data_IF_237897813441
#
_entry.id   IF_237897813441
#
_cell.length_a   1.000
_cell.length_b   1.000
_cell.length_c   1.000
_cell.angle_alpha   90.00
_cell.angle_beta   90.00
_cell.angle_gamma   90.00
#
_symmetry.space_group_name_H-M   'P 1'
#
loop_
_entity.id
_entity.type
_entity.pdbx_description
1 polymer ?
#
# COMPACT_ATOMS: atom_id res chain seq x y z
N UNK A 1 -50.13 9.32 -24.97
CA UNK A 1 -49.02 10.24 -24.05
C UNK A 1 -49.50 9.58 -22.39
N UNK A 2 -49.14 8.68 -21.81
CA UNK A 2 -49.26 8.09 -20.68
C UNK A 2 -48.71 9.03 -19.27
N UNK A 3 -50.23 8.66 -18.50
CA UNK A 3 -49.82 9.70 -17.15
C UNK A 3 -50.07 8.90 -15.88
N UNK A 4 -49.61 7.49 -16.08
CA UNK A 4 -49.90 6.31 -14.92
C UNK A 4 -48.59 6.16 -14.61
N UNK A 5 -47.39 6.67 -15.28
CA UNK A 5 -46.14 6.37 -14.46
C UNK A 5 -45.51 6.92 -12.60
N UNK A 6 -46.59 8.34 -12.11
CA UNK A 6 -46.04 9.05 -11.31
C UNK A 6 -46.02 8.46 -9.97
N UNK A 7 -47.20 8.05 -9.47
CA UNK A 7 -47.81 6.89 -8.31
C UNK A 7 -47.20 5.98 -8.01
N UNK A 8 -46.56 5.02 -9.12
CA UNK A 8 -46.00 3.82 -8.93
C UNK A 8 -44.23 4.21 -8.29
N UNK A 9 -43.73 5.34 -8.91
CA UNK A 9 -42.21 5.66 -8.03
C UNK A 9 -42.06 6.24 -6.77
N UNK A 10 -43.57 7.12 -6.41
CA UNK A 10 -43.60 7.62 -5.12
C UNK A 10 -43.48 6.36 -4.15
N UNK A 11 -44.33 5.06 -4.48
CA UNK A 11 -44.25 4.30 -3.93
C UNK A 11 -43.24 3.58 -3.79
N UNK A 12 -42.32 3.18 -4.96
CA UNK A 12 -41.22 2.59 -5.07
C UNK A 12 -40.08 3.28 -4.13
N UNK A 13 -40.12 4.82 -4.17
CA UNK A 13 -39.27 5.52 -3.15
C UNK A 13 -39.67 5.65 -1.70
N UNK A 14 -40.48 5.18 -1.45
CA UNK A 14 -41.10 5.08 -0.24
C UNK A 14 -40.50 3.58 0.76
N UNK A 15 -41.20 2.99 -0.39
CA UNK A 15 -40.74 1.40 -0.03
C UNK A 15 -39.01 1.36 0.19
N UNK A 16 -38.36 1.67 -0.71
CA UNK A 16 -36.56 2.09 -0.62
C UNK A 16 -36.64 2.35 0.80
N UNK A 17 -37.28 3.50 0.30
CA UNK A 17 -36.58 4.24 2.16
C UNK A 17 -36.95 3.61 2.94
N UNK A 18 -38.20 2.89 3.42
CA UNK A 18 -38.48 1.99 4.60
C UNK A 18 -37.56 0.98 4.80
N UNK A 19 -37.04 0.27 3.62
CA UNK A 19 -36.07 -1.05 3.51
C UNK A 19 -34.87 -0.44 3.80
N UNK A 20 -34.56 0.24 3.62
CA UNK A 20 -33.02 1.60 4.29
C UNK A 20 -32.80 1.62 5.77
N UNK A 21 -34.17 2.16 5.87
CA UNK A 21 -34.52 2.42 7.42
C UNK A 21 -34.29 0.95 8.25
N UNK A 22 -35.18 -0.11 7.79
CA UNK A 22 -35.16 -1.19 8.41
C UNK A 22 -33.27 -1.34 8.41
N UNK A 23 -33.16 -1.86 7.60
CA UNK A 23 -31.46 -2.22 7.32
C UNK A 23 -30.45 -1.41 8.17
N UNK A 24 -30.69 -0.25 8.87
CA UNK A 24 -29.81 0.78 9.58
C UNK A 24 -30.64 0.21 10.63
N UNK A 25 -31.50 0.04 11.10
CA UNK A 25 -32.09 -0.65 12.62
C UNK A 25 -31.47 -1.81 12.93
N UNK A 26 -32.34 -3.19 11.94
CA UNK A 26 -31.25 -4.56 12.22
C UNK A 26 -29.21 -4.04 12.08
N UNK A 27 -28.79 -3.31 11.49
CA UNK A 27 -27.64 -2.91 11.92
C UNK A 27 -27.13 -2.57 13.42
N UNK A 28 -27.98 -1.46 13.03
CA UNK A 28 -27.45 -0.95 14.93
C UNK A 28 -28.07 -2.03 15.95
N UNK A 29 -28.44 -3.04 15.44
CA UNK A 29 -29.21 -4.27 16.27
C UNK A 29 -28.37 -5.20 16.72
N UNK A 30 -27.77 -5.68 15.74
CA UNK A 30 -27.27 -6.76 15.03
C UNK A 30 -25.17 -6.59 15.72
N UNK A 31 -25.04 -5.00 15.61
CA UNK A 31 -23.96 -4.25 15.72
C UNK A 31 -23.01 -4.69 17.39
N UNK A 32 -24.20 -4.84 18.35
CA UNK A 32 -23.80 -5.57 19.67
C UNK A 32 -23.14 -6.98 19.67
N UNK A 33 -23.78 -7.64 18.82
CA UNK A 33 -23.68 -9.16 18.52
C UNK A 33 -22.20 -9.00 17.36
N UNK A 34 -22.15 -8.59 17.09
CA UNK A 34 -21.06 -9.17 15.74
C UNK A 34 -19.71 -8.28 16.63
N UNK A 35 -20.04 -7.54 17.43
CA UNK A 35 -18.86 -7.15 18.39
C UNK A 35 -18.67 -7.81 19.54
N UNK A 36 -19.42 -9.08 19.71
CA UNK A 36 -18.95 -10.18 20.87
C UNK A 36 -18.50 -11.48 19.94
N UNK A 37 -18.93 -11.15 18.78
CA UNK A 37 -17.99 -12.63 17.97
C UNK A 37 -16.52 -12.74 18.18
N UNK A 38 -15.79 -13.79 18.47
CA UNK A 38 -14.47 -13.87 19.41
C UNK A 38 -14.05 -13.99 17.77
N UNK A 39 -12.38 -13.00 18.09
CA UNK A 39 -11.86 -13.04 17.07
C UNK A 39 -10.66 -14.76 16.64
N UNK A 40 -10.75 -14.73 15.08
CA UNK A 40 -9.90 -16.29 14.69
C UNK A 40 -8.74 -16.45 16.08
N UNK A 41 -8.75 -17.75 16.60
CA UNK A 41 -7.28 -18.19 16.82
C UNK A 41 -6.23 -18.02 16.14
N UNK A 42 -5.16 -17.35 16.25
CA UNK A 42 -4.08 -17.27 15.56
C UNK A 42 -2.89 -17.72 15.99
N UNK A 43 -1.39 -18.02 15.44
CA UNK A 43 -0.50 -18.42 16.38
C UNK A 43 0.23 -17.68 16.53
N UNK A 44 0.90 -17.65 17.50
CA UNK A 44 2.02 -16.34 18.11
C UNK A 44 2.34 -15.77 16.89
N UNK A 45 3.49 -16.24 15.96
CA UNK A 45 3.91 -16.23 14.60
C UNK A 45 4.50 -17.55 13.95
N UNK A 46 4.16 -17.60 13.09
CA UNK A 46 4.13 -18.98 11.76
C UNK A 46 4.43 -18.84 10.87
N UNK A 47 5.39 -18.71 10.50
CA UNK A 47 6.52 -18.72 8.81
C UNK A 47 6.13 -20.30 8.31
N UNK A 48 6.04 -20.23 6.56
CA UNK A 48 5.95 -21.25 5.76
C UNK A 48 7.04 -21.06 4.86
N UNK A 49 7.11 -21.40 3.98
CA UNK A 49 8.18 -21.81 2.75
C UNK A 49 7.21 -20.99 1.97
N UNK A 50 7.86 -20.48 0.43
CA UNK A 50 6.75 -19.88 -0.79
C UNK A 50 6.18 -20.97 -0.87
N UNK A 51 6.26 -22.15 -0.76
CA UNK A 51 5.12 -23.51 -1.13
C UNK A 51 4.11 -23.86 0.36
N UNK A 52 4.35 -23.72 0.78
CA UNK A 52 3.56 -23.46 1.99
C UNK A 52 3.84 -24.35 3.00
N UNK A 53 4.81 -25.12 2.94
CA UNK A 53 5.76 -26.21 4.04
C UNK A 53 6.25 -25.25 5.38
N UNK A 54 6.07 -25.43 6.64
CA UNK A 54 6.45 -25.22 7.57
C UNK A 54 7.45 -24.89 7.91
N UNK A 55 8.06 -23.90 8.15
CA UNK A 55 9.59 -23.43 8.57
C UNK A 55 9.63 -22.70 10.23
N UNK A 56 10.91 -22.86 10.44
CA UNK A 56 11.53 -22.90 11.90
C UNK A 56 11.04 -20.97 11.88
N UNK A 57 10.43 -20.62 12.86
CA UNK A 57 10.52 -19.10 13.42
C UNK A 57 11.52 -18.35 13.82
N UNK A 58 12.55 -18.83 14.06
CA UNK A 58 13.69 -18.51 15.10
C UNK A 58 14.42 -17.28 13.78
N UNK A 59 13.86 -17.59 12.49
CA UNK A 59 14.48 -17.11 11.32
C UNK A 59 13.88 -15.25 11.65
N UNK A 60 13.10 -15.13 12.11
CA UNK A 60 12.77 -13.50 11.81
C UNK A 60 13.04 -12.43 13.44
N UNK A 61 12.93 -11.38 12.77
CA UNK A 61 13.25 -10.32 14.01
C UNK A 61 12.78 -9.07 13.59
N UNK A 62 12.43 -8.43 13.88
CA UNK A 62 11.90 -6.84 14.18
C UNK A 62 13.55 -5.97 14.29
N UNK A 63 13.39 -5.09 12.94
CA UNK A 63 14.13 -4.09 12.89
C UNK A 63 14.00 -2.90 13.18
N UNK A 64 14.08 -2.01 13.89
CA UNK A 64 14.45 -0.83 14.48
C UNK A 64 14.68 0.72 14.56
N UNK A 65 14.56 1.75 13.90
CA UNK A 65 15.40 3.02 13.88
C UNK A 65 15.99 3.32 15.30
N UNK A 66 17.39 3.36 15.46
CA UNK A 66 18.15 3.57 16.60
C UNK A 66 17.48 4.66 17.59
N UNK A 67 16.64 5.64 17.20
CA UNK A 67 16.16 7.17 17.82
C UNK A 67 14.66 6.60 17.72
N UNK A 68 13.91 5.19 17.50
CA UNK A 68 12.85 4.57 17.79
C UNK A 68 11.99 5.53 16.95
N UNK A 69 11.90 6.02 15.78
CA UNK A 69 11.17 7.20 14.88
C UNK A 69 10.63 6.02 13.36
N UNK A 70 10.75 4.59 13.63
CA UNK A 70 10.62 3.59 12.32
C UNK A 70 9.52 3.47 13.20
N UNK A 71 8.06 3.42 12.85
CA UNK A 71 6.95 3.32 13.55
C UNK A 71 5.93 3.95 12.17
N UNK A 72 4.29 2.72 12.76
CA UNK A 72 3.51 2.86 11.70
C UNK A 72 3.38 2.96 10.03
N UNK A 73 4.38 2.34 9.84
CA UNK A 73 4.82 1.97 8.57
C UNK A 73 3.65 1.56 7.57
N UNK A 74 3.04 2.15 6.84
CA UNK A 74 1.85 1.35 5.89
C UNK A 74 2.13 1.12 4.92
N UNK A 75 2.92 1.09 3.96
CA UNK A 75 3.49 0.65 2.52
C UNK A 75 5.04 0.64 2.43
N UNK A 76 5.34 -0.71 1.93
CA UNK A 76 6.88 -0.56 1.46
C UNK A 76 7.20 -0.84 -0.01
N UNK A 77 8.04 -0.66 -0.71
CA UNK A 77 8.90 -0.86 -2.18
C UNK A 77 10.30 -1.74 -2.24
N UNK A 78 10.57 -2.34 -2.96
CA UNK A 78 11.92 -2.31 -3.18
C UNK A 78 12.34 -1.77 -4.43
N UNK A 79 13.19 -0.94 -4.51
CA UNK A 79 14.21 -0.38 -5.34
C UNK A 79 14.79 -1.28 -5.63
N UNK A 80 14.67 -1.96 -6.73
CA UNK A 80 16.04 -3.33 -6.98
C UNK A 80 17.65 -2.88 -7.79
N UNK A 81 17.26 -1.56 -8.49
CA UNK A 81 18.43 -0.73 -8.81
C UNK A 81 19.54 -0.49 -8.38
N UNK A 82 18.87 0.09 -6.67
CA UNK A 82 19.58 0.63 -5.57
C UNK A 82 19.83 -0.28 -4.55
N UNK A 83 19.16 -1.59 -4.52
CA UNK A 83 19.75 -2.44 -3.89
C UNK A 83 18.37 -1.99 -2.04
N UNK A 84 18.05 -1.02 -2.10
CA UNK A 84 16.90 -0.64 -0.88
C UNK A 84 15.76 -1.18 -0.89
N UNK A 85 15.02 -1.03 0.23
CA UNK A 85 13.30 -0.90 0.37
C UNK A 85 13.41 0.76 1.28
N UNK A 86 12.21 0.81 0.62
CA UNK A 86 11.96 2.32 1.09
C UNK A 86 10.32 2.20 1.81
N UNK A 87 10.11 2.57 2.83
CA UNK A 87 9.06 2.39 3.85
C UNK A 87 8.63 3.94 3.74
N UNK A 88 6.70 3.74 3.84
CA UNK A 88 6.21 5.25 4.11
C UNK A 88 5.55 5.02 5.30
N UNK A 89 6.28 5.94 6.49
CA UNK A 89 5.93 5.83 8.07
C UNK A 89 5.47 7.14 7.93
N UNK A 90 4.37 6.99 9.38
CA UNK A 90 3.71 8.20 9.89
C UNK A 90 3.59 7.72 11.80
N UNK A 91 4.48 8.64 12.26
CA UNK A 91 4.31 7.93 13.68
C UNK A 91 3.03 8.84 13.97
N UNK A 92 2.21 9.73 13.58
CA UNK A 92 1.19 10.99 14.28
C UNK A 92 -0.10 10.07 13.01
N UNK A 93 -0.06 9.04 13.45
CA UNK A 93 -0.97 7.76 12.56
C UNK A 93 -2.11 7.62 13.83
N UNK A 94 -1.86 7.64 14.85
CA UNK A 94 -2.53 7.73 15.92
C UNK A 94 -3.39 8.25 16.22
N UNK A 95 -3.15 9.17 15.93
CA UNK A 95 -4.30 10.85 16.37
C UNK A 95 -4.58 11.46 14.39
N UNK A 96 -3.57 10.56 13.64
CA UNK A 96 -4.29 11.37 11.98
C UNK A 96 -4.50 10.25 11.00
N UNK A 97 -5.39 9.42 10.70
CA UNK A 97 -5.68 8.12 9.87
C UNK A 97 -7.05 8.83 8.92
N UNK A 98 -7.17 8.66 8.10
CA UNK A 98 -8.26 9.48 7.24
C UNK A 98 -8.84 7.92 6.51
N UNK A 99 -8.08 6.79 7.21
CA UNK A 99 -9.01 5.73 6.57
C UNK A 99 -9.66 5.03 7.91
N UNK A 100 -8.99 4.76 8.73
CA UNK A 100 -10.00 4.09 10.20
C UNK A 100 -9.82 5.19 11.75
N UNK A 101 -9.46 6.77 11.33
CA UNK A 101 -9.63 7.23 12.01
C UNK A 101 -8.72 7.11 13.31
N UNK A 102 -8.26 8.20 14.52
CA UNK A 102 -9.09 9.22 14.60
C UNK A 102 -8.57 10.53 13.39
N UNK A 103 -9.15 11.86 13.67
CA UNK A 103 -8.57 12.87 12.66
C UNK A 103 -8.43 14.07 13.31
N UNK A 104 -7.75 13.50 14.93
CA UNK A 104 -7.43 14.31 15.77
C UNK A 104 -6.46 15.62 15.69
N UNK A 105 -5.07 15.38 15.60
CA UNK A 105 -3.84 16.13 15.33
C UNK A 105 -2.85 16.02 14.04
N UNK A 106 -3.42 16.84 13.06
CA UNK A 106 -2.17 16.43 11.88
C UNK A 106 -0.76 17.53 11.74
N UNK A 107 -0.34 17.64 13.07
CA UNK A 107 0.73 18.18 13.53
C UNK A 107 2.11 17.46 13.43
N UNK A 108 2.21 15.84 14.23
CA UNK A 108 3.79 15.13 14.26
C UNK A 108 3.59 14.90 12.34
N UNK A 109 4.99 14.91 11.82
CA UNK A 109 5.24 14.70 10.40
C UNK A 109 5.41 13.39 10.32
N UNK A 110 5.23 12.47 9.41
CA UNK A 110 5.35 11.43 8.94
C UNK A 110 6.62 11.48 7.98
N UNK A 111 7.24 10.29 7.83
CA UNK A 111 8.40 9.64 7.56
C UNK A 111 8.50 9.28 6.14
N UNK A 112 9.91 8.95 5.41
CA UNK A 112 10.33 7.83 4.35
C UNK A 112 11.67 7.21 5.10
N UNK A 113 11.70 5.92 4.90
CA UNK A 113 13.38 5.42 6.13
C UNK A 113 13.20 4.18 4.29
N UNK A 114 14.88 4.07 4.99
CA UNK A 114 15.79 3.61 3.59
C UNK A 114 15.98 2.30 4.56
N UNK A 115 15.96 1.09 4.52
CA UNK A 115 16.40 -0.14 4.37
C UNK A 115 17.56 -0.75 3.06
N UNK A 116 18.75 -1.06 3.51
CA UNK A 116 19.97 -1.20 3.03
C UNK A 116 19.68 -2.59 2.94
N UNK A 117 19.02 -3.45 2.34
CA UNK A 117 18.60 -4.99 2.18
C UNK A 117 20.12 -5.82 1.76
N UNK A 118 21.23 -4.81 0.98
CA UNK A 118 22.48 -5.02 0.88
C UNK A 118 23.37 -5.25 2.02
N UNK A 119 23.51 -4.66 2.48
CA UNK A 119 24.10 -3.91 3.14
C UNK A 119 24.73 -5.31 4.15
N UNK A 120 26.31 -5.32 3.55
CA UNK A 120 26.83 -6.01 4.44
C UNK A 120 26.84 -7.00 5.99
N UNK A 121 26.15 -8.02 6.66
CA UNK A 121 26.73 -8.35 7.49
C UNK A 121 27.96 -8.01 8.51
N UNK A 122 27.93 -7.76 9.36
CA UNK A 122 29.04 -6.86 9.99
C UNK A 122 30.22 -7.73 10.54
N UNK A 123 31.81 -7.73 9.70
CA UNK A 123 32.54 -8.47 9.82
C UNK A 123 33.28 -8.42 11.11
N UNK A 124 32.95 -7.66 12.00
CA UNK A 124 33.15 -7.81 13.30
C UNK A 124 31.94 -7.55 14.61
N UNK A 125 31.79 -8.02 15.65
CA UNK A 125 30.59 -7.47 16.91
C UNK A 125 30.08 -6.49 17.03
N UNK A 126 31.55 -5.34 16.89
CA UNK A 126 31.06 -4.36 17.06
C UNK A 126 30.84 -3.18 16.15
N UNK A 127 30.57 -3.64 15.09
CA UNK A 127 29.90 -2.42 13.80
C UNK A 127 28.53 -2.56 14.00
N UNK A 128 28.27 -1.62 14.20
CA UNK A 128 26.49 -1.59 14.85
C UNK A 128 25.49 -1.56 13.72
N UNK A 129 24.27 -2.51 14.08
CA UNK A 129 23.31 -2.09 12.32
C UNK A 129 22.91 -1.45 12.34
N UNK A 130 23.33 0.07 12.92
CA UNK A 130 22.87 1.25 12.66
C UNK A 130 22.90 1.81 11.18
N UNK A 131 24.05 1.40 10.49
CA UNK A 131 24.13 2.13 9.15
C UNK A 131 23.26 1.33 8.40
N UNK A 132 22.19 0.76 8.11
CA UNK A 132 21.46 -0.09 7.22
C UNK A 132 19.80 0.38 7.21
N UNK A 133 19.44 1.13 8.17
CA UNK A 133 17.93 2.12 8.39
C UNK A 133 18.53 3.34 8.57
N UNK A 134 18.24 4.55 7.75
CA UNK A 134 18.25 5.48 8.18
C UNK A 134 16.91 6.21 7.48
N UNK A 135 16.59 7.67 7.97
CA UNK A 135 15.23 8.32 7.32
C UNK A 135 15.94 8.98 5.97
N UNK A 136 14.68 9.55 5.29
CA UNK A 136 15.34 10.09 3.63
C UNK A 136 15.00 11.27 3.59
N UNK A 137 15.65 12.11 3.97
CA UNK A 137 15.57 13.65 3.91
C UNK A 137 14.80 14.28 2.76
N UNK A 138 13.46 15.43 2.92
CA UNK A 138 13.03 16.08 2.09
C UNK A 138 13.35 17.20 1.32
N UNK A 139 14.06 16.74 0.27
CA UNK A 139 14.39 18.27 -0.14
C UNK A 139 13.29 18.73 -1.03
N UNK A 140 13.97 20.26 -0.82
CA UNK A 140 12.14 21.26 -1.59
C UNK A 140 10.74 20.71 -1.13
N UNK A 141 10.43 19.86 -0.42
CA UNK A 141 9.29 20.07 0.50
C UNK A 141 8.39 20.95 0.72
N UNK A 142 7.75 21.46 0.80
CA UNK A 142 7.15 22.89 1.57
C UNK A 142 7.11 23.02 3.32
N UNK A 143 7.55 23.31 3.59
CA UNK A 143 7.64 23.56 5.08
C UNK A 143 6.54 23.95 5.68
N UNK A 144 4.84 24.03 5.36
CA UNK A 144 4.03 24.66 5.87
C UNK A 144 3.06 23.51 5.66
N UNK A 145 3.46 22.40 4.92
CA UNK A 145 2.49 21.67 4.25
C UNK A 145 2.54 20.58 5.15
N UNK A 146 1.36 19.78 5.86
CA UNK A 146 1.24 18.52 6.38
C UNK A 146 2.57 16.93 5.65
N UNK A 147 2.65 16.13 5.95
CA UNK A 147 3.40 15.02 5.43
C UNK A 147 2.82 14.09 6.16
N UNK A 148 1.98 13.04 5.82
CA UNK A 148 1.14 12.02 6.33
C UNK A 148 1.36 11.01 5.40
N UNK A 149 2.20 10.24 4.98
CA UNK A 149 2.53 9.31 3.78
C UNK A 149 1.72 8.23 3.83
N UNK A 150 1.05 7.67 2.97
CA UNK A 150 0.56 6.20 3.12
C UNK A 150 0.62 5.08 1.77
N UNK A 151 0.13 4.84 0.91
CA UNK A 151 0.97 4.24 -0.41
C UNK A 151 2.12 4.74 -1.23
N UNK A 152 3.06 4.02 -1.44
CA UNK A 152 4.00 5.00 -2.54
C UNK A 152 4.42 3.59 -3.55
N UNK A 153 4.78 4.35 -4.83
CA UNK A 153 4.94 3.59 -6.16
C UNK A 153 6.73 4.45 -7.09
N UNK A 154 7.38 3.70 -7.10
CA UNK A 154 8.38 4.39 -8.11
C UNK A 154 8.10 3.59 -9.47
N UNK A 155 8.59 4.66 -10.39
CA UNK A 155 8.64 4.35 -12.00
C UNK A 155 10.64 4.85 -12.32
N UNK A 156 11.35 3.84 -12.63
CA UNK A 156 12.70 3.64 -12.92
C UNK A 156 12.57 4.43 -14.24
N UNK A 157 13.68 5.95 -14.01
CA UNK A 157 13.83 6.90 -14.85
C UNK A 157 15.41 6.23 -15.99
N UNK A 158 16.22 6.15 -15.01
CA UNK A 158 17.49 6.01 -15.72
C UNK A 158 18.38 4.55 -14.37
N UNK A 159 19.32 4.34 -14.93
CA UNK A 159 20.15 3.20 -13.71
C UNK A 159 20.19 3.65 -12.38
N UNK A 160 20.26 4.75 -12.63
CA UNK A 160 20.35 5.66 -10.86
C UNK A 160 19.18 6.35 -10.35
N UNK A 161 18.06 6.82 -11.26
CA UNK A 161 17.04 7.80 -10.88
C UNK A 161 15.79 6.94 -11.11
N UNK A 162 15.32 7.60 -10.26
CA UNK A 162 13.14 7.04 -10.35
C UNK A 162 12.71 8.53 -9.96
N UNK A 163 11.85 8.19 -10.04
CA UNK A 163 10.35 8.92 -9.86
C UNK A 163 9.18 8.16 -9.09
N UNK A 164 9.00 8.86 -7.68
CA UNK A 164 8.24 8.34 -6.66
C UNK A 164 6.77 9.13 -6.48
N UNK A 165 6.06 8.12 -6.50
CA UNK A 165 4.88 9.00 -6.45
C UNK A 165 4.24 8.33 -5.41
N UNK A 166 3.67 9.18 -4.15
CA UNK A 166 3.23 9.09 -2.81
C UNK A 166 2.26 9.42 -2.48
N UNK A 167 1.12 8.88 -1.79
CA UNK A 167 -0.07 9.16 -1.12
C UNK A 167 0.38 10.04 -0.51
N UNK A 168 -0.26 11.22 0.10
CA UNK A 168 -0.31 12.42 1.35
C UNK A 168 -1.55 12.95 1.77
N UNK A 169 -1.82 12.34 2.97
CA UNK A 169 -2.98 12.83 3.93
C UNK A 169 -3.32 13.84 4.37
N UNK A 170 -2.54 15.07 3.89
CA UNK A 170 -2.77 16.70 4.50
C UNK A 170 -4.03 17.07 5.36
N UNK A 171 -3.99 17.69 5.96
CA UNK A 171 -5.46 18.47 6.95
C UNK A 171 -6.32 18.80 6.04
N UNK A 172 -5.82 19.42 4.88
CA UNK A 172 -6.88 20.07 4.12
C UNK A 172 -7.30 19.37 2.90
N UNK A 173 -6.46 18.49 2.36
CA UNK A 173 -6.96 17.27 1.24
C UNK A 173 -5.88 15.95 1.31
N UNK A 174 -6.71 15.38 0.68
CA UNK A 174 -5.36 14.29 -0.11
C UNK A 174 -5.11 14.20 -1.41
N UNK A 175 -3.82 14.50 -1.24
CA UNK A 175 -3.21 14.89 -2.74
C UNK A 175 -1.81 13.45 -2.98
N UNK A 176 -1.51 13.66 -4.40
CA UNK A 176 0.27 12.68 -4.40
C UNK A 176 1.01 14.06 -4.45
N UNK A 177 1.58 13.02 -3.78
CA UNK A 177 3.33 14.07 -4.18
C UNK A 177 4.54 13.46 -4.88
N UNK A 178 5.02 14.17 -6.11
CA UNK A 178 5.91 13.63 -6.55
C UNK A 178 7.22 13.96 -6.61
N UNK A 179 8.14 13.03 -6.10
CA UNK A 179 9.53 13.22 -5.90
C UNK A 179 10.38 12.42 -6.94
N UNK A 180 11.51 13.27 -7.30
CA UNK A 180 12.76 12.81 -8.07
C UNK A 180 13.31 11.96 -6.81
N UNK A 181 14.11 10.48 -7.11
CA UNK A 181 14.94 9.68 -6.70
C UNK A 181 16.19 9.75 -6.57
N UNK A 182 17.37 9.33 -6.64
CA UNK A 182 18.74 9.38 -6.97
C UNK A 182 19.57 8.26 -5.77
N UNK A 183 20.53 8.20 -6.29
CA UNK A 183 21.45 7.50 -5.67
C UNK A 183 22.90 7.62 -6.02
N UNK A 184 23.71 7.73 -5.34
CA UNK A 184 24.79 7.78 -5.22
C UNK A 184 25.76 6.62 -5.58
N UNK A 185 26.46 6.07 -6.69
CA UNK A 185 27.33 4.67 -7.03
C UNK A 185 28.45 5.04 -6.15
N UNK A 186 29.09 4.06 -5.29
CA UNK A 186 29.84 4.71 -3.83
C UNK A 186 31.34 4.76 -4.43
N UNK A 187 31.91 5.73 -4.93
CA UNK A 187 33.10 6.49 -5.24
C UNK A 187 34.31 5.46 -4.24
N UNK A 188 35.01 5.04 -5.37
CA UNK A 188 35.90 4.01 -4.27
C UNK A 188 37.04 4.72 -3.72
N UNK A 189 36.59 5.72 -3.21
CA UNK A 189 38.40 7.11 -2.68
C UNK A 189 37.23 7.84 -1.35
N UNK A 190 35.85 7.96 -0.66
CA UNK A 190 35.33 8.16 0.30
C UNK A 190 35.74 7.65 1.39
N UNK A 191 35.79 7.86 2.85
CA UNK A 191 36.07 7.50 3.78
C UNK A 191 34.71 7.05 3.98
N UNK A 192 33.43 7.32 3.36
CA UNK A 192 31.92 7.23 3.62
C UNK A 192 31.71 6.09 2.19
N UNK A 193 31.66 4.73 2.40
CA UNK A 193 31.46 4.07 1.44
C UNK A 193 29.50 3.99 0.93
N UNK A 194 29.10 4.97 1.72
CA UNK A 194 27.80 4.53 2.25
C UNK A 194 26.86 4.85 0.32
N UNK A 195 25.98 3.90 0.07
CA UNK A 195 25.02 4.71 -1.18
C UNK A 195 23.96 5.34 -0.32
N UNK A 196 24.22 6.47 -0.44
CA UNK A 196 23.10 7.58 -0.19
C UNK A 196 21.96 8.02 -1.28
N UNK A 197 21.03 7.78 -0.46
CA UNK A 197 19.58 8.00 -1.34
C UNK A 197 19.30 10.02 -1.01
N UNK A 198 18.65 10.38 -2.21
CA UNK A 198 18.37 11.99 -2.39
C UNK A 198 16.92 11.80 -2.84
N UNK A 199 16.45 12.26 -2.40
CA UNK A 199 14.80 12.62 -2.26
C UNK A 199 14.68 14.26 -2.59
N UNK A 200 13.99 14.51 -3.77
CA UNK A 200 13.74 15.63 -4.15
C UNK A 200 12.20 15.79 -4.82
N UNK A 201 11.53 16.79 -3.95
CA UNK A 201 10.05 17.17 -4.03
C UNK A 201 9.95 17.76 -5.82
N UNK A 202 8.92 17.03 -6.66
CA UNK A 202 8.67 18.04 -7.80
C UNK A 202 7.58 18.98 -7.69
N UNK A 203 6.36 18.44 -7.35
CA UNK A 203 5.66 18.86 -7.32
C UNK A 203 4.26 18.50 -6.37
N UNK A 204 2.88 18.67 -6.10
CA UNK A 204 2.20 18.34 -5.40
C UNK A 204 1.13 17.99 -6.83
N UNK A 205 0.10 16.99 -6.62
CA UNK A 205 -1.19 16.68 -7.74
C UNK A 205 -2.30 16.43 -6.96
N UNK A 206 -3.46 17.08 -7.74
CA UNK A 206 -4.63 17.37 -6.91
C UNK A 206 -5.49 16.89 -7.50
N UNK A 207 -6.80 16.32 -8.05
CA UNK A 207 -7.62 16.29 -8.98
C UNK A 207 -9.34 16.10 -7.79
N UNK A 208 -10.43 16.00 -8.42
CA UNK A 208 -11.51 16.24 -7.76
C UNK A 208 -11.64 14.00 -7.46
N UNK A 209 -11.07 13.38 -8.49
CA UNK A 209 -11.31 11.93 -8.44
C UNK A 209 -10.22 11.43 -7.71
N UNK A 210 -9.59 12.15 -6.99
CA UNK A 210 -8.25 11.44 -5.83
C UNK A 210 -8.38 12.23 -4.37
N UNK A 211 -9.95 11.72 -4.15
CA UNK A 211 -10.77 11.96 -2.90
C UNK A 211 -9.83 11.16 -1.68
N UNK A 212 -9.85 10.99 -1.60
CA UNK A 212 -9.23 9.38 -0.79
C UNK A 212 -8.54 8.40 -0.86
N UNK A 213 -7.51 8.68 -2.00
CA UNK A 213 -6.20 7.81 -2.68
C UNK A 213 -5.54 7.06 -1.45
N UNK A 214 -5.30 5.54 -1.49
CA UNK A 214 -4.59 4.88 -0.79
C UNK A 214 -3.38 4.08 -1.12
N UNK A 215 -3.26 3.32 -2.34
CA UNK A 215 -1.99 2.64 -3.25
C UNK A 215 -2.20 3.06 -4.77
N UNK A 216 -0.55 3.37 -5.12
CA UNK A 216 -0.40 3.95 -6.37
C UNK A 216 0.03 2.60 -7.29
N UNK A 217 -0.26 2.13 -8.83
CA UNK A 217 0.85 1.71 -9.34
C UNK A 217 1.31 2.67 -10.66
N UNK A 218 2.36 2.44 -10.53
CA UNK A 218 2.97 3.68 -11.76
C UNK A 218 2.67 2.82 -13.47
N UNK A 219 1.86 3.75 -14.23
CA UNK A 219 2.00 3.36 -15.87
C UNK A 219 3.88 3.98 -16.33
N UNK A 220 3.96 5.23 -16.32
CA UNK A 220 5.30 5.33 -16.60
C UNK A 220 5.46 6.98 -15.63
N UNK A 221 6.61 7.40 -16.07
CA UNK A 221 6.99 8.92 -15.18
C UNK A 221 5.81 9.85 -14.80
N UNK A 222 5.00 9.78 -15.62
CA UNK A 222 4.00 10.99 -15.84
C UNK A 222 2.14 10.66 -16.18
N UNK A 223 2.55 9.18 -15.83
CA UNK A 223 0.96 8.55 -15.09
C UNK A 223 0.94 7.68 -14.46
N UNK A 224 -0.02 7.67 -13.73
CA UNK A 224 -0.17 6.15 -12.95
C UNK A 224 -2.04 5.95 -12.72
N UNK A 225 -1.56 4.63 -11.87
CA UNK A 225 -3.29 4.37 -11.38
C UNK A 225 -3.09 4.91 -10.12
N UNK A 226 -4.68 5.06 -9.36
CA UNK A 226 -4.65 5.67 -7.57
C UNK A 226 -5.82 4.60 -7.66
N UNK A 227 -5.99 3.92 -6.06
CA UNK A 227 -7.11 3.52 -5.69
C UNK A 227 -7.77 4.50 -4.96
N UNK A 228 -9.23 4.71 -4.99
CA UNK A 228 -9.57 5.74 -3.83
C UNK A 228 -10.45 4.52 -3.27
N UNK A 229 -10.67 4.25 -1.97
CA UNK A 229 -10.62 3.11 -1.04
C UNK A 229 -12.25 3.57 -0.64
N UNK A 230 -12.75 4.42 -0.68
CA UNK A 230 -14.04 4.99 -0.17
C UNK A 230 -14.37 5.91 -1.02
N UNK A 231 -16.13 6.14 -1.40
CA UNK A 231 -16.98 7.44 -1.78
C UNK A 231 -16.51 8.67 -1.16
N UNK A 232 -17.19 8.09 -0.13
CA UNK A 232 -17.50 9.41 0.71
C UNK A 232 -16.24 9.68 1.96
N UNK A 233 -15.46 10.88 1.80
CA UNK A 233 -14.10 11.57 2.13
C UNK A 233 -14.88 11.25 3.56
N UNK A 234 -14.11 10.87 4.62
CA UNK A 234 -13.99 10.92 6.06
C UNK A 234 -13.91 11.94 6.74
N UNK A 235 -13.31 13.42 6.28
CA UNK A 235 -13.25 14.39 6.40
C UNK A 235 -13.94 15.24 6.55
N UNK A 236 -14.93 15.06 5.28
CA UNK A 236 -16.68 15.41 4.93
C UNK A 236 -17.51 14.80 5.39
N UNK A 237 -17.39 13.83 5.08
CA UNK A 237 -18.81 13.16 5.83
C UNK A 237 -18.06 11.31 6.61
N UNK A 238 -17.78 12.34 7.97
CA UNK A 238 -17.53 10.83 8.78
C UNK A 238 -18.07 9.80 9.28
N UNK A 239 -19.60 10.06 9.22
CA UNK A 239 -20.58 9.10 9.33
C UNK A 239 -21.02 8.16 8.15
N UNK A 240 -21.47 9.32 7.17
CA UNK A 240 -20.86 8.20 5.62
C UNK A 240 -19.86 7.29 5.10
N UNK A 241 -19.07 7.63 5.72
CA UNK A 241 -17.79 6.75 5.57
C UNK A 241 -17.82 5.84 6.43
N UNK A 242 -18.40 5.58 7.71
CA UNK A 242 -18.41 4.62 8.30
C UNK A 242 -19.38 3.70 7.82
N UNK A 243 -20.70 4.17 7.61
CA UNK A 243 -21.74 3.41 7.04
C UNK A 243 -20.84 2.56 5.94
N UNK A 244 -20.36 3.25 4.61
CA UNK A 244 -20.06 2.81 3.81
C UNK A 244 -19.12 1.64 4.22
N UNK A 245 -18.10 1.81 4.64
CA UNK A 245 -17.25 0.34 5.42
C UNK A 245 -18.10 -0.79 5.96
N UNK A 246 -19.43 -0.33 7.06
CA UNK A 246 -20.09 -1.10 7.87
C UNK A 246 -21.17 -1.95 6.70
N UNK A 247 -21.76 -1.15 5.77
CA UNK A 247 -22.63 -1.63 4.54
C UNK A 247 -22.13 -2.47 4.00
N UNK A 248 -20.86 -2.70 3.45
CA UNK A 248 -19.82 -3.09 2.37
C UNK A 248 -20.23 -2.12 1.25
N UNK A 249 -20.82 -0.78 1.45
CA UNK A 249 -20.71 -0.25 -0.02
C UNK A 249 -19.61 0.00 -0.54
N UNK A 250 -20.34 -0.31 -2.47
CA UNK A 250 -19.00 -0.28 -3.58
C UNK A 250 -18.42 1.18 -3.69
N UNK A 251 -18.52 2.07 -3.04
CA UNK A 251 -17.97 3.18 -3.07
C UNK A 251 -16.49 3.05 -3.64
N UNK A 252 -15.50 2.50 -3.59
CA UNK A 252 -14.02 2.79 -4.42
C UNK A 252 -14.13 2.23 -5.56
N UNK A 253 -12.85 3.11 -6.02
CA UNK A 253 -12.76 3.26 -7.78
C UNK A 253 -11.21 3.39 -7.93
N UNK A 254 -10.98 3.05 -9.30
CA UNK A 254 -9.41 3.20 -9.23
C UNK A 254 -9.87 4.48 -10.51
N UNK A 255 -8.29 4.90 -10.54
CA UNK A 255 -8.46 6.17 -11.08
C UNK A 255 -6.45 6.52 -11.70
N UNK A 256 -7.39 6.62 -13.21
CA UNK A 256 -5.76 7.17 -13.81
C UNK A 256 -5.64 8.18 -13.97
N UNK A 257 -4.89 8.91 -13.60
CA UNK A 257 -3.87 10.15 -13.61
C UNK A 257 -2.50 9.97 -14.67
N UNK A 258 -2.90 11.20 -15.49
CA UNK A 258 -1.80 11.66 -16.55
C UNK A 258 -1.59 12.91 -16.10
N UNK A 259 -0.10 13.39 -16.17
CA UNK A 259 0.28 14.84 -15.42
C UNK A 259 1.60 15.30 -16.84
N UNK A 260 1.33 16.49 -17.11
CA UNK A 260 2.90 16.90 -18.22
C UNK A 260 4.07 17.69 -17.07
N UNK A 261 5.08 17.30 -17.63
CA UNK A 261 5.90 17.62 -16.56
C UNK A 261 6.09 18.87 -16.91
N UNK A 262 5.96 19.69 -17.73
CA UNK A 262 6.00 21.52 -17.60
C UNK A 262 5.54 21.78 -15.81
N UNK A 263 6.93 22.25 -15.59
CA UNK A 263 6.85 23.20 -14.19
C UNK A 263 5.85 24.56 -14.66
N UNK A 264 4.98 25.16 -13.26
CA UNK A 264 4.37 26.38 -13.39
C UNK A 264 5.42 27.09 -13.82
N UNK A 265 4.67 28.28 -14.74
CA UNK A 265 5.80 29.15 -15.44
C UNK A 265 6.94 29.60 -14.50
N UNK A 266 8.11 30.01 -14.50
CA UNK A 266 8.86 30.42 -14.10
C UNK A 266 8.92 32.09 -13.89
N UNK A 267 7.60 32.51 -13.65
CA UNK A 267 7.35 33.84 -13.36
C UNK A 267 6.14 33.72 -12.59
N UNK A 268 5.94 32.94 -11.29
CA UNK A 268 4.93 32.84 -10.62
C UNK A 268 6.35 32.91 -8.99
N UNK A 269 6.07 34.35 -9.11
CA UNK A 269 6.55 34.91 -7.62
C UNK A 269 6.86 34.17 -6.53
N UNK A 270 7.79 34.11 -5.30
CA UNK A 270 8.46 32.92 -4.67
C UNK A 270 7.05 32.86 -3.82
N UNK A 271 5.95 34.05 -3.66
CA UNK A 271 5.11 34.24 -2.68
C UNK A 271 3.58 33.53 -3.07
N UNK A 272 3.60 33.04 -4.01
CA UNK A 272 2.23 32.53 -4.71
C UNK A 272 2.37 31.27 -3.97
N UNK A 273 1.31 30.68 -3.73
CA UNK A 273 0.40 29.47 -2.48
C UNK A 273 0.94 28.41 -4.16
N UNK A 274 1.93 27.16 -3.18
CA UNK A 274 2.51 26.17 -3.72
C UNK A 274 1.36 25.40 -4.36
N UNK A 275 -0.19 25.74 -3.50
CA UNK A 275 -1.18 24.81 -3.48
C UNK A 275 -1.64 25.29 -5.46
N UNK A 276 -1.25 26.12 -5.57
CA UNK A 276 -2.35 26.82 -7.28
C UNK A 276 -1.86 25.76 -8.20
N UNK A 277 -0.71 25.65 -7.94
CA UNK A 277 -0.28 24.55 -9.11
C UNK A 277 -0.71 23.27 -9.49
N UNK A 278 -1.52 22.69 -8.09
CA UNK A 278 -1.54 21.27 -7.67
C UNK A 278 -2.43 20.76 -8.82
N UNK A 279 -3.28 21.35 -9.11
CA UNK A 279 -4.46 21.16 -10.22
C UNK A 279 -3.80 21.46 -11.72
N UNK A 280 -3.11 21.76 -11.71
CA UNK A 280 -2.76 22.23 -13.57
C UNK A 280 -2.01 21.01 -14.31
N UNK A 281 -2.23 21.08 -15.19
CA UNK A 281 -2.34 20.06 -16.22
C UNK A 281 -2.12 18.54 -15.66
N UNK A 282 -3.23 18.12 -14.32
CA UNK A 282 -3.58 17.09 -14.39
C UNK A 282 -4.64 16.80 -14.60
N UNK A 283 -5.03 15.34 -15.58
CA UNK A 283 -5.97 14.96 -16.37
C UNK A 283 -6.34 13.40 -15.07
N UNK A 284 -7.35 13.14 -15.37
CA UNK A 284 -7.99 11.94 -14.61
C UNK A 284 -8.99 11.48 -15.12
N UNK A 285 -9.26 9.85 -14.91
CA UNK A 285 -10.70 9.29 -14.98
C UNK A 285 -10.74 8.15 -14.11
N UNK A 286 -11.83 8.07 -14.00
CA UNK A 286 -12.15 7.13 -13.19
C UNK A 286 -12.53 5.78 -14.50
N UNK A 287 -11.49 4.75 -14.12
CA UNK A 287 -11.08 3.31 -15.04
C UNK A 287 -11.76 2.27 -14.35
N UNK A 288 -11.91 2.31 -12.77
CA UNK A 288 -12.66 1.49 -12.62
C UNK A 288 -13.74 1.86 -10.96
N UNK A 289 -14.86 1.31 -11.07
CA UNK A 289 -15.95 1.51 -10.03
C UNK A 289 -16.78 0.37 -9.26
N UNK A 290 -17.12 0.73 -8.15
CA UNK A 290 -17.89 -0.35 -7.09
C UNK A 290 -16.88 -1.25 -6.61
N UNK A 291 -16.30 -1.13 -6.14
CA UNK A 291 -15.41 -1.65 -5.58
C UNK A 291 -15.61 -1.71 -3.93
N UNK A 292 -15.43 -2.15 -2.68
CA UNK A 292 -15.95 -2.28 -1.94
C UNK A 292 -14.81 -2.25 -0.84
N UNK A 293 -13.70 -0.80 -0.30
CA UNK A 293 -12.83 -0.59 0.24
C UNK A 293 -11.39 -1.29 -0.69
N UNK A 294 -11.41 -0.31 -1.76
CA UNK A 294 -10.49 -0.58 -3.05
C UNK A 294 -8.81 -0.22 -1.99
N UNK A 295 -7.62 -0.58 -1.70
CA UNK A 295 -6.58 -0.93 -0.82
C UNK A 295 -5.78 -1.01 -1.90
N UNK A 296 -5.05 -1.86 -1.78
CA UNK A 296 -4.03 -1.81 -2.48
C UNK A 296 -3.86 -2.59 -3.89
N UNK A 297 -3.21 -1.76 -4.84
CA UNK A 297 -3.28 -2.44 -6.08
C UNK A 297 -1.95 -2.88 -6.85
N UNK A 298 -2.08 -3.55 -7.99
CA UNK A 298 -0.52 -3.96 -8.43
C UNK A 298 -1.16 -4.35 -9.62
N UNK A 299 -0.37 -4.11 -10.41
CA UNK A 299 -0.09 -4.06 -12.52
C UNK A 299 1.24 -5.46 -12.74
N UNK A 300 0.57 -6.35 -13.32
CA UNK A 300 1.67 -7.38 -13.45
C UNK A 300 2.99 -7.16 -14.43
N UNK A 301 3.88 -7.17 -14.62
CA UNK A 301 4.53 -7.12 -15.68
C UNK A 301 4.63 -6.91 -16.88
N UNK A 302 3.97 -7.63 -17.35
CA UNK A 302 3.15 -7.82 -18.69
C UNK A 302 2.39 -6.59 -18.86
N UNK A 303 1.77 -6.10 -17.68
CA UNK A 303 0.60 -5.23 -17.84
C UNK A 303 -0.92 -5.61 -18.68
N UNK A 304 -1.00 -6.92 -18.54
CA UNK A 304 -1.93 -7.17 -18.84
C UNK A 304 -3.39 -7.51 -17.93
N UNK A 305 -2.96 -7.61 -16.55
CA UNK A 305 -3.75 -7.77 -15.29
C UNK A 305 -3.46 -6.96 -14.17
N UNK A 306 -4.75 -5.85 -14.01
CA UNK A 306 -4.92 -5.56 -12.79
C UNK A 306 -5.23 -6.17 -11.93
N UNK A 307 -4.80 -6.13 -10.80
CA UNK A 307 -5.26 -6.64 -9.12
C UNK A 307 -5.65 -5.28 -8.10
N UNK A 308 -6.69 -5.65 -7.80
CA UNK A 308 -6.77 -4.40 -6.51
C UNK A 308 -7.46 -5.44 -5.34
N UNK A 309 -6.98 -4.99 -4.12
CA UNK A 309 -7.27 -5.79 -2.72
C UNK A 309 -8.46 -4.65 -2.31
N UNK A 310 -9.24 -5.52 -2.09
CA UNK A 310 -10.71 -4.80 -1.32
C UNK A 310 -11.00 -5.59 -0.16
N UNK A 311 -10.19 -4.97 0.95
CA UNK A 311 -10.24 -5.16 2.45
C UNK A 311 -11.12 -5.94 3.04
N UNK A 312 -12.53 -4.95 2.89
CA UNK A 312 -13.80 -5.19 3.70
C UNK A 312 -14.45 -6.88 2.72
N UNK A 313 -14.15 -7.13 1.48
CA UNK A 313 -14.84 -8.47 1.14
C UNK A 313 -13.63 -9.45 1.28
N UNK A 314 -12.34 -9.52 1.42
CA UNK A 314 -11.72 -10.23 1.85
C UNK A 314 -11.11 -10.82 0.58
N UNK A 315 -11.15 -9.90 -0.56
CA UNK A 315 -11.09 -10.61 -2.20
C UNK A 315 -9.67 -9.65 -2.40
N UNK A 316 -9.17 -10.24 -3.69
CA UNK A 316 -8.50 -9.72 -4.51
C UNK A 316 -9.26 -10.03 -6.05
N UNK A 317 -9.61 -8.42 -6.68
CA UNK A 317 -10.28 -8.37 -7.76
C UNK A 317 -9.21 -7.98 -9.01
N UNK A 318 -9.46 -8.86 -10.25
CA UNK A 318 -8.73 -9.05 -11.28
C UNK A 318 -9.54 -8.51 -12.66
N UNK A 319 -8.65 -7.71 -13.09
CA UNK A 319 -9.16 -7.24 -13.99
C UNK A 319 -7.97 -7.07 -15.61
N UNK A 320 -8.57 -7.63 -16.58
CA UNK A 320 -7.94 -7.61 -17.77
C UNK A 320 -7.62 -6.51 -18.89
N UNK A 321 -6.56 -5.71 -18.91
CA UNK A 321 -6.20 -4.29 -19.39
C UNK A 321 -6.30 -4.51 -20.67
N UNK A 322 -6.98 -3.82 -21.52
CA UNK A 322 -6.97 -3.56 -22.80
C UNK A 322 -6.45 -2.75 -23.20
N UNK A 323 -5.13 -2.58 -23.74
CA UNK A 323 -4.31 -1.11 -24.60
C UNK A 323 -5.28 -0.82 -26.03
N UNK A 324 -5.64 -0.02 -25.79
CA UNK A 324 -6.75 0.80 -26.91
C UNK A 324 -5.50 1.21 -28.09
N UNK A 325 -6.23 1.34 -29.34
CA UNK A 325 -5.09 1.48 -30.56
C UNK A 325 -5.54 3.09 -30.42
N UNK A 326 -3.76 3.63 -30.33
CA UNK A 326 -3.52 4.93 -30.11
C UNK A 326 -3.12 5.50 -29.33
N UNK A 327 -2.36 6.27 -29.01
CA UNK A 327 -1.50 6.99 -28.04
C UNK A 327 -2.14 7.68 -27.04
N UNK A 328 -3.22 8.27 -27.35
CA UNK A 328 -4.48 9.35 -26.59
C UNK A 328 -5.47 8.69 -25.68
N UNK A 329 -5.66 7.00 -25.87
CA UNK A 329 -6.52 6.32 -25.43
C UNK A 329 -6.85 6.25 -23.73
N UNK A 330 -7.81 6.51 -23.07
CA UNK A 330 -7.71 6.02 -21.61
C UNK A 330 -7.55 4.24 -21.56
N UNK A 331 -7.28 3.47 -20.45
CA UNK A 331 -6.87 2.13 -20.24
C UNK A 331 -8.14 2.12 -19.77
N UNK A 332 -8.69 0.49 -20.45
CA UNK A 332 -9.85 -0.12 -20.04
C UNK A 332 -9.76 -1.22 -19.13
N UNK A 333 -10.28 -1.57 -18.22
CA UNK A 333 -10.17 -2.85 -17.42
C UNK A 333 -11.10 -3.65 -17.16
N UNK A 334 -11.30 -4.47 -17.99
CA UNK A 334 -12.36 -5.33 -17.94
C UNK A 334 -12.30 -6.27 -16.81
N UNK A 335 -13.22 -6.67 -15.93
CA UNK A 335 -13.66 -7.82 -14.70
C UNK A 335 -13.18 -8.78 -15.30
N UNK A 336 -12.20 -10.00 -14.70
CA UNK A 336 -12.09 -11.49 -15.05
C UNK A 336 -12.34 -12.39 -13.81
N UNK A 337 -12.52 -11.81 -12.73
CA UNK A 337 -12.78 -12.50 -11.33
C UNK A 337 -12.10 -11.78 -10.41
N UNK A 338 -11.90 -12.66 -9.42
CA UNK A 338 -11.45 -12.64 -7.77
C UNK A 338 -11.55 -13.91 -7.32
N UNK A 339 -10.47 -13.62 -6.73
CA UNK A 339 -9.48 -14.72 -5.28
C UNK A 339 -9.36 -13.93 -3.94
N UNK A 340 -10.38 -14.95 -3.22
CA UNK A 340 -10.50 -14.94 -1.60
C UNK A 340 -9.16 -15.27 -1.14
N UNK A 341 -9.26 -14.34 0.11
CA UNK A 341 -8.08 -14.72 0.88
C UNK A 341 -8.70 -14.86 2.30
N UNK A 342 -7.63 -15.52 3.55
CA UNK A 342 -8.18 -15.90 4.69
C UNK A 342 -7.93 -14.51 5.52
N UNK A 343 -7.53 -13.62 4.81
CA UNK A 343 -7.28 -12.21 5.84
C UNK A 343 -7.97 -11.17 4.71
N UNK A 344 -8.14 -9.62 5.54
CA UNK A 344 -8.55 -8.62 4.70
C UNK A 344 -7.21 -8.22 4.11
N UNK A 345 -7.29 -8.50 3.15
CA UNK A 345 -5.99 -7.49 2.12
C UNK A 345 -5.78 -6.20 1.90
N UNK A 346 -4.75 -5.53 2.35
CA UNK A 346 -3.65 -4.18 2.08
C UNK A 346 -3.46 -4.23 0.77
N UNK A 347 -1.88 -3.57 1.55
CA UNK A 347 -1.16 -3.34 0.16
C UNK A 347 -0.80 -5.15 -0.51
N UNK A 348 -1.03 -4.65 -1.67
CA UNK A 348 -0.37 -5.78 -2.70
C UNK A 348 0.64 -5.22 -4.02
N UNK A 349 1.94 -6.31 -4.07
CA UNK A 349 2.62 -6.26 -4.96
C UNK A 349 3.02 -7.37 -6.04
N UNK A 350 3.60 -7.02 -6.96
CA UNK A 350 4.03 -7.85 -7.93
C UNK A 350 5.36 -8.43 -7.80
N UNK A 351 6.06 -9.54 -7.14
CA UNK A 351 7.87 -9.66 -7.08
C UNK A 351 8.30 -10.25 -8.19
N UNK A 352 7.62 -10.85 -9.04
CA UNK A 352 7.47 -11.39 -10.33
C UNK A 352 6.77 -11.93 -11.31
N UNK A 353 6.64 -12.03 -12.67
CA UNK A 353 5.15 -12.51 -13.69
C UNK A 353 4.23 -12.84 -12.78
N UNK A 354 4.63 -13.99 -12.17
CA UNK A 354 3.10 -14.70 -11.66
C UNK A 354 2.98 -14.71 -10.14
N UNK A 355 3.62 -13.93 -9.74
CA UNK A 355 3.59 -14.33 -8.08
C UNK A 355 3.27 -12.36 -7.67
N UNK A 356 2.29 -12.93 -7.06
CA UNK A 356 1.93 -11.40 -6.11
C UNK A 356 2.03 -11.86 -4.62
N UNK A 357 2.50 -10.71 -3.63
CA UNK A 357 2.36 -11.13 -2.71
C UNK A 357 0.97 -9.88 -1.85
N UNK A 358 0.48 -10.60 -0.90
CA UNK A 358 -0.78 -9.59 -0.01
C UNK A 358 -0.20 -9.98 1.36
N UNK A 359 0.06 -8.53 1.63
CA UNK A 359 -0.13 -8.42 3.49
C UNK A 359 -1.39 -8.12 3.62
N UNK A 360 -2.20 -8.09 4.77
CA UNK A 360 -3.01 -7.38 5.85
C UNK A 360 -3.95 -7.97 6.53
N UNK A 361 -4.88 -8.07 7.29
CA UNK A 361 -5.07 -7.74 8.57
C UNK A 361 -6.28 -9.43 8.42
N UNK A 362 -5.88 -10.44 9.75
CA UNK A 362 -6.66 -11.65 9.42
C UNK A 362 -8.17 -10.81 10.34
N UNK A 363 -8.43 -10.30 10.69
CA UNK A 363 -9.53 -9.64 11.66
C UNK A 363 -9.35 -8.23 11.60
N UNK A 364 -10.75 -7.46 10.58
CA UNK A 364 -11.08 -5.89 10.54
C UNK A 364 -11.49 -5.49 12.09
N UNK A 365 -12.79 -5.95 12.70
CA UNK A 365 -12.43 -5.47 14.08
C UNK A 365 -11.52 -5.57 15.09
N UNK A 366 -10.59 -6.50 15.25
CA UNK A 366 -9.71 -6.32 15.99
C UNK A 366 -8.47 -5.49 15.73
N UNK A 367 -8.73 -5.30 14.97
CA UNK A 367 -7.68 -3.88 14.16
C UNK A 367 -8.40 -2.77 14.48
N UNK A 368 -9.36 -2.58 13.97
CA UNK A 368 -10.56 -1.32 15.02
C UNK A 368 -10.29 -1.02 16.44
N UNK A 369 -10.27 -2.17 16.97
CA UNK A 369 -10.33 -2.21 18.54
C UNK A 369 -8.68 -1.78 18.88
N UNK A 370 -8.15 -2.52 18.09
CA UNK A 370 -6.44 -1.95 18.25
C UNK A 370 -6.08 -0.51 18.10
N UNK A 371 -6.87 -0.17 16.66
CA UNK A 371 -6.68 1.12 16.46
C UNK A 371 -6.88 2.40 17.47
N UNK A 372 -7.47 1.80 18.13
CA UNK A 372 -8.59 2.89 19.45
C UNK A 372 -7.83 2.53 20.42
N UNK A 373 -6.77 2.33 21.13
CA UNK A 373 -6.06 1.85 22.24
C UNK A 373 -5.08 0.97 22.04
N UNK A 374 -4.18 1.25 21.29
CA UNK A 374 -2.74 0.65 21.12
C UNK A 374 -1.93 0.12 22.22
N UNK A 375 -1.97 1.22 23.68
CA UNK A 375 -1.66 1.08 24.96
C UNK A 375 -1.86 -0.30 25.39
N UNK A 376 -2.96 -0.65 25.22
CA UNK A 376 -4.04 -1.53 25.95
C UNK A 376 -4.77 -2.15 26.03
N UNK A 377 -5.12 -1.99 24.63
CA UNK A 377 -5.58 -2.70 23.26
C UNK A 377 -4.84 -4.47 23.04
N UNK A 378 -6.02 -5.03 22.82
CA UNK A 378 -5.36 -6.41 22.32
C UNK A 378 -4.48 -6.43 20.75
N UNK A 379 -3.52 -6.33 20.52
CA UNK A 379 -2.76 -6.32 19.03
C UNK A 379 -3.51 -7.16 18.19
N UNK A 380 -3.56 -6.05 16.85
CA UNK A 380 -4.34 -6.92 15.80
C UNK A 380 -2.97 -7.93 14.96
N UNK A 381 -3.47 -8.90 14.93
CA UNK A 381 -2.98 -9.78 14.25
C UNK A 381 -2.46 -9.50 12.93
N UNK A 382 -1.42 -10.74 12.14
CA UNK A 382 -0.74 -10.11 11.11
C UNK A 382 -0.54 -11.46 9.84
N UNK A 383 -0.98 -11.27 8.97
CA UNK A 383 -0.91 -12.13 7.25
C UNK A 383 -0.33 -11.44 6.37
N UNK A 384 0.56 -12.41 5.75
CA UNK A 384 1.28 -12.18 4.29
C UNK A 384 0.92 -13.80 3.64
N UNK A 385 0.35 -13.61 2.21
CA UNK A 385 0.26 -14.55 1.41
C UNK A 385 0.98 -14.34 0.32
N UNK A 386 1.21 -15.45 -0.10
CA UNK A 386 1.91 -15.30 -1.91
C UNK A 386 0.74 -16.09 -2.75
N UNK A 387 0.36 -15.25 -3.71
CA UNK A 387 -0.90 -15.84 -4.52
C UNK A 387 0.35 -15.62 -6.06
N UNK A 388 0.23 -17.26 -6.42
CA UNK A 388 0.90 -17.91 -7.49
C UNK A 388 -0.26 -18.25 -8.90
N UNK A 389 0.11 -17.56 -9.97
CA UNK A 389 -0.14 -17.76 -11.23
C UNK A 389 0.78 -19.01 -11.78
N UNK A 390 -0.21 -19.70 -12.90
CA UNK A 390 -0.02 -20.37 -13.44
C UNK A 390 0.92 -19.85 -15.01
N UNK A 391 2.11 -20.48 -15.64
CA UNK A 391 2.57 -19.86 -16.50
C UNK A 391 1.60 -19.68 -17.78
N UNK A 392 0.85 -18.80 -17.53
CA UNK A 392 0.23 -18.38 -19.73
C UNK A 392 0.85 -18.05 -20.26
N UNK A 393 1.47 -18.34 -21.51
CA UNK A 393 2.46 -17.12 -22.07
C UNK A 393 1.78 -15.99 -22.81
N UNK A 394 -0.03 -15.91 -22.83
CA UNK A 394 -0.05 -14.53 -23.70
C UNK A 394 -1.87 -14.44 -23.27
N UNK A 395 -1.78 -15.31 -22.03
CA UNK A 395 -2.96 -14.58 -21.24
C UNK A 395 -3.32 -13.63 -20.17
N UNK A 396 -4.08 -12.95 -19.57
CA UNK A 396 -4.00 -12.39 -18.24
C UNK A 396 -4.45 -13.61 -17.11
N UNK A 397 -4.22 -13.24 -15.98
CA UNK A 397 -3.38 -14.17 -14.91
C UNK A 397 -4.96 -14.53 -14.51
N UNK A 398 -5.38 -16.14 -14.36
CA UNK A 398 -6.32 -16.58 -13.77
C UNK A 398 -6.32 -16.58 -12.41
N UNK A 399 -7.82 -15.92 -11.95
CA UNK A 399 -7.75 -16.12 -10.59
C UNK A 399 -8.40 -17.19 -10.30
N UNK A 400 -8.78 -17.95 -10.72
CA UNK A 400 -10.30 -19.36 -10.71
C UNK A 400 -8.75 -20.40 -10.00
N UNK A 401 -7.28 -20.59 -11.15
CA UNK A 401 -6.39 -21.10 -11.17
C UNK A 401 -5.50 -20.75 -10.18
N UNK A 402 -5.31 -19.71 -9.74
CA UNK A 402 -4.67 -19.18 -8.69
C UNK A 402 -4.95 -19.99 -6.98
N UNK A 403 -2.97 -20.06 -6.83
CA UNK A 403 -2.72 -20.69 -5.19
C UNK A 403 -2.44 -20.02 -4.17
N UNK A 404 -3.31 -19.62 -3.66
CA UNK A 404 -2.38 -18.84 -2.36
C UNK A 404 -1.88 -19.17 -1.05
N UNK A 405 -1.00 -19.13 -1.07
CA UNK A 405 -0.15 -19.57 0.25
C UNK A 405 0.06 -18.57 0.99
N UNK A 406 -0.39 -18.94 2.66
CA UNK A 406 -0.54 -17.94 4.01
C UNK A 406 1.24 -17.98 3.97
N UNK A 407 2.12 -17.22 4.11
CA UNK A 407 3.93 -17.64 4.49
C UNK A 407 3.97 -16.67 6.00
N UNK A 408 3.20 -16.12 6.54
CA UNK A 408 2.96 -15.73 7.24
C UNK A 408 2.04 -15.39 8.05
N UNK A 409 1.42 -15.68 9.17
CA UNK A 409 0.10 -15.42 9.98
C UNK A 409 0.90 -15.09 11.40
N UNK A 410 0.42 -13.89 12.12
CA UNK A 410 0.85 -13.28 13.47
C UNK A 410 -0.42 -13.15 14.52
N UNK A 411 -0.53 -13.53 16.30
CA UNK A 411 -1.62 -13.30 16.83
C UNK A 411 -1.77 -11.66 16.85
N UNK A 412 -0.49 -10.83 16.97
CA UNK A 412 0.07 -9.40 16.51
C UNK A 412 0.86 -9.09 17.82
N UNK A 413 1.22 -10.34 18.69
CA UNK A 413 2.15 -10.14 19.77
C UNK A 413 3.39 -10.00 19.34
N UNK A 414 3.52 -10.39 18.41
CA UNK A 414 4.90 -10.16 18.16
C UNK A 414 5.23 -9.45 16.58
N UNK A 415 4.27 -9.45 15.89
CA UNK A 415 4.77 -8.50 14.97
C UNK A 415 2.95 -7.92 14.86
N UNK A 416 2.57 -6.74 14.97
CA UNK A 416 0.98 -6.44 14.67
C UNK A 416 0.90 -5.52 13.56
N UNK A 417 -0.50 -5.90 12.38
CA UNK A 417 -1.16 -5.21 12.18
C UNK A 417 -0.02 -5.13 10.33
N UNK A 418 0.28 -5.88 9.76
CA UNK A 418 0.87 -6.12 8.43
C UNK A 418 -0.09 -5.31 7.38
N UNK A 419 0.39 -4.75 6.71
CA UNK A 419 0.16 -4.20 5.57
C UNK A 419 0.90 -4.16 4.32
N UNK A 420 2.01 -4.33 4.16
CA UNK A 420 2.84 -4.43 2.74
C UNK A 420 3.53 -5.38 3.21
N UNK A 421 4.27 -5.85 2.26
CA UNK A 421 4.80 -7.09 2.01
C UNK A 421 6.11 -6.85 0.80
N UNK A 422 7.47 -7.47 0.93
CA UNK A 422 8.48 -7.51 -0.06
C UNK A 422 9.51 -8.96 -0.18
N UNK A 423 9.63 -9.56 -0.78
CA UNK A 423 10.27 -10.74 -0.49
C UNK A 423 11.36 -10.89 -1.94
N UNK A 424 12.81 -10.46 -1.15
CA UNK A 424 14.31 -10.00 -1.71
C UNK A 424 15.03 -11.80 -1.97
N UNK A 425 14.99 -11.91 -3.45
CA UNK A 425 15.99 -12.94 -3.66
C UNK A 425 17.20 -13.22 -2.83
N UNK A 426 18.07 -13.79 -2.43
CA UNK A 426 18.88 -14.12 -2.26
C UNK A 426 20.31 -13.82 -3.31
N UNK A 427 19.92 -14.09 -4.51
CA UNK A 427 20.54 -13.82 -5.26
C UNK A 427 21.00 -12.37 -5.97
N UNK A 428 20.06 -11.17 -5.19
CA UNK A 428 20.19 -9.86 -5.63
C UNK A 428 21.54 -9.26 -4.44
N UNK A 429 21.71 -10.63 -3.34
CA UNK A 429 22.58 -9.96 -2.18
C UNK A 429 24.26 -10.14 -2.42
N UNK A 430 24.17 -11.08 -3.58
CA UNK A 430 25.83 -11.65 -3.89
C UNK A 430 26.34 -11.11 -4.73
N UNK A 431 27.68 -10.39 -4.74
CA UNK A 431 28.23 -9.40 -6.08
C UNK A 431 28.72 -10.21 -6.28
N UNK A 432 29.21 -11.42 -6.13
CA UNK A 432 30.34 -12.09 -6.21
C UNK A 432 29.63 -13.34 -7.03
N UNK A 433 29.71 -12.73 -8.65
CA UNK A 433 29.44 -14.80 -9.76
C UNK A 433 29.97 -15.79 -9.54
N UNK A 434 30.78 -15.95 -8.39
CA UNK A 434 32.01 -16.78 -8.13
C UNK A 434 31.60 -18.12 -6.82
N UNK A 435 30.15 -17.79 -6.68
CA UNK A 435 30.43 -18.82 -5.60
C UNK A 435 29.00 -19.91 -6.09
N UNK A 436 29.18 -20.10 -7.25
CA UNK A 436 28.24 -21.28 -7.62
C UNK A 436 28.61 -22.67 -6.99
N UNK A 437 28.57 -22.79 -5.46
CA UNK A 437 28.77 -24.58 -4.88
C UNK A 437 28.51 -24.28 -3.32
N UNK A 438 27.50 -23.92 -3.21
CA UNK A 438 26.44 -25.08 -2.32
C UNK A 438 25.29 -25.40 -1.89
N UNK A 439 24.58 -26.63 -2.18
CA UNK A 439 23.34 -27.10 -2.08
C UNK A 439 22.22 -26.64 -0.90
N UNK A 440 22.82 -25.28 -0.49
CA UNK A 440 21.73 -25.11 0.99
C UNK A 440 21.09 -23.98 0.01
N UNK A 441 19.56 -24.40 0.33
CA UNK A 441 17.96 -23.95 -0.15
C UNK A 441 18.78 -22.18 -0.49
N UNK A 442 18.43 -21.64 -1.44
CA UNK A 442 18.52 -20.25 -1.73
C UNK A 442 17.32 -19.34 -0.76
N UNK A 443 17.99 -18.74 0.55
CA UNK A 443 16.83 -18.29 1.87
C UNK A 443 16.56 -16.41 0.98
N UNK A 444 15.25 -16.83 0.65
CA UNK A 444 14.70 -15.24 0.29
C UNK A 444 14.80 -14.40 2.16
N UNK A 445 14.61 -12.93 1.79
CA UNK A 445 14.06 -11.93 2.82
C UNK A 445 12.88 -11.92 2.58
N UNK A 446 11.94 -12.25 3.90
CA UNK A 446 10.79 -11.39 3.57
C UNK A 446 11.12 -10.70 4.58
N UNK A 447 10.21 -9.02 3.88
CA UNK A 447 10.37 -7.92 4.61
C UNK A 447 8.94 -7.40 4.91
N UNK A 448 8.59 -7.18 6.21
CA UNK A 448 7.02 -6.39 6.09
C UNK A 448 6.82 -5.57 6.76
N UNK A 449 5.27 -4.39 6.50
CA UNK A 449 5.68 -3.11 7.38
C UNK A 449 4.27 -3.47 7.84
N UNK A 450 3.77 -2.83 9.20
CA UNK A 450 2.50 -2.76 9.78
C UNK A 450 2.01 -1.33 10.30
N UNK A 451 0.22 -1.53 10.04
CA UNK A 451 -0.07 -0.07 10.57
C UNK A 451 0.43 0.49 11.52
N UNK A 452 -0.19 -0.21 12.88
CA UNK A 452 0.35 0.34 13.94
C UNK A 452 1.23 -0.59 15.32
N UNK A 453 2.50 -0.97 13.91
CA UNK A 453 3.71 -1.33 14.50
C UNK A 453 5.03 -0.36 14.74
N UNK A 454 5.84 -0.85 15.44
CA UNK A 454 6.91 -0.20 15.24
C UNK A 454 7.91 -1.75 14.78
N UNK A 455 8.89 -0.53 14.26
CA UNK A 455 9.80 -1.48 13.00
C UNK A 455 9.45 -2.17 12.01
N UNK A 456 9.97 -2.88 11.22
CA UNK A 456 10.10 -3.79 10.14
C UNK A 456 10.04 -4.66 10.34
N UNK A 457 9.61 -5.82 10.07
CA UNK A 457 9.87 -7.57 10.39
C UNK A 457 10.60 -7.46 9.47
N UNK A 458 11.78 -8.77 9.73
CA UNK A 458 12.80 -9.79 8.40
C UNK A 458 12.82 -10.87 8.72
N UNK A 459 12.49 -11.84 8.13
CA UNK A 459 12.65 -13.26 8.24
C UNK A 459 13.24 -13.78 6.95
N UNK A 460 14.17 -14.97 7.04
CA UNK A 460 14.81 -15.83 6.39
C UNK A 460 13.58 -16.40 5.94
N UNK A 461 13.56 -16.78 4.69
CA UNK A 461 12.08 -17.57 4.01
C UNK A 461 12.64 -18.45 3.21
N UNK A 462 12.71 -19.76 3.54
CA UNK A 462 13.13 -20.96 2.17
C UNK A 462 12.40 -21.01 1.16
N UNK A 463 12.92 -21.43 0.33
CA UNK A 463 12.54 -21.20 -1.44
C UNK A 463 11.31 -22.84 -1.40
N UNK A 464 11.78 -23.86 -0.72
CA UNK A 464 11.18 -25.13 -0.75
C UNK A 464 10.63 -24.97 1.05
#
# INVERSE_FOLDING_TARGET
MSLTDRPLKNIASLISLLLAFLALVAALWLRPILQRLPAPALPKLELKSLNGTQHANDTCKIIHHPAGSLKYCEDLLHWKEAGVAIASCDQGRPEWNTVLGPLENPNPRGQLFVYDIKGNVPKTPNQHSHDRLYELELTGFPVDKDFHPLGLELHQLSGNTARLFLVNHRRDRSVIEVFKLGYNSPQSSSTDSRRKLSLTWERTLAHPLISTPNAIVALDSNSFLVTNDHFFNRRAHPILHVLETWLTLRGGSVVEVRFADQLPKANMDKTSDSDAGAWENVEAWKTIDGIPFANGLALNPSRTTLVVACSITQKLRYYHQFQPIGSNQRLVFNPIGSRSLSFAPDNIHFDGPQRLIAAGHPHGLTLLKFSRNLEHGVPAGSSVAVVLHSEEPDEPLDPHQAQVHNILVDDGHYFASSTSAIIVPQSDFDDNHQSKQSSSASENKLIVTGLYQTGLLECNLSSV
#
